data_IF_274826738170
#
_entry.id   IF_274826738170
#
_cell.length_a   1.000
_cell.length_b   1.000
_cell.length_c   1.000
_cell.angle_alpha   90.00
_cell.angle_beta   90.00
_cell.angle_gamma   90.00
#
_symmetry.space_group_name_H-M   'P 1'
#
loop_
_entity.id
_entity.type
_entity.pdbx_description
1 polymer ?
#
# COMPACT_ATOMS: atom_id res chain seq x y z
N UNK A 1 -12.01 7.38 5.17
CA UNK A 1 -11.11 6.59 4.17
C UNK A 1 -10.80 5.29 4.47
N UNK A 2 -10.60 4.65 3.86
CA UNK A 2 -10.34 3.03 3.98
C UNK A 2 -9.10 2.95 4.82
N UNK A 3 -8.04 3.66 4.43
CA UNK A 3 -6.75 3.96 5.42
C UNK A 3 -7.10 4.33 6.77
N UNK A 4 -7.85 5.03 6.98
CA UNK A 4 -8.66 5.85 8.34
C UNK A 4 -8.99 4.50 9.25
N UNK A 5 -9.72 3.60 8.59
CA UNK A 5 -10.72 2.40 9.47
C UNK A 5 -9.83 1.33 9.42
N UNK A 6 -8.22 1.74 8.70
CA UNK A 6 -7.52 0.56 9.07
C UNK A 6 -6.29 1.15 10.25
N UNK A 7 -6.48 2.18 11.02
CA UNK A 7 -6.18 3.14 12.03
C UNK A 7 -4.93 4.00 11.48
N UNK A 8 -4.86 4.11 10.25
CA UNK A 8 -3.88 5.47 9.69
C UNK A 8 -4.59 6.65 10.40
N UNK A 9 -2.99 7.51 10.83
CA UNK A 9 -3.92 8.77 11.51
C UNK A 9 -3.34 10.21 10.07
N UNK A 10 -4.66 11.21 10.74
CA UNK A 10 -4.20 12.16 9.72
C UNK A 10 -2.78 12.69 9.32
N UNK A 11 -1.55 12.76 10.55
CA UNK A 11 -0.46 13.21 10.16
C UNK A 11 0.77 12.30 9.43
N UNK A 12 0.21 10.52 9.33
CA UNK A 12 0.67 9.79 8.65
C UNK A 12 -0.08 10.02 6.77
N UNK A 13 -1.27 10.45 6.70
CA UNK A 13 -1.30 10.83 5.39
C UNK A 13 -0.20 12.65 5.00
N UNK A 14 -0.52 13.70 5.51
CA UNK A 14 -0.17 14.54 5.22
C UNK A 14 1.64 14.42 4.92
N UNK A 15 2.47 13.41 6.04
CA UNK A 15 3.44 13.20 5.70
C UNK A 15 3.59 12.01 4.03
N UNK A 16 2.68 11.13 3.95
CA UNK A 16 2.64 11.16 2.48
C UNK A 16 2.86 11.78 1.62
N UNK A 17 1.63 12.84 1.97
CA UNK A 17 1.64 14.18 0.56
C UNK A 17 2.61 14.75 0.23
N UNK A 18 3.92 14.30 2.23
CA UNK A 18 4.77 15.68 1.91
C UNK A 18 5.90 14.62 1.54
N UNK A 19 7.39 14.79 2.37
CA UNK A 19 8.45 14.07 2.19
C UNK A 19 8.33 12.91 3.04
N UNK A 20 7.89 11.63 3.08
CA UNK A 20 7.64 10.54 3.62
C UNK A 20 9.00 9.99 3.89
N UNK A 21 9.92 10.08 2.99
CA UNK A 21 11.36 9.51 3.05
C UNK A 21 11.63 10.20 4.27
N UNK A 22 11.59 11.21 4.79
CA UNK A 22 12.53 11.60 6.20
C UNK A 22 11.70 12.06 7.08
N UNK A 23 10.29 11.51 6.85
CA UNK A 23 9.35 11.36 8.27
C UNK A 23 9.77 10.45 9.45
N UNK A 24 9.58 10.54 10.65
CA UNK A 24 10.07 9.32 11.76
C UNK A 24 8.94 8.74 11.76
N UNK A 25 7.68 9.31 11.25
CA UNK A 25 6.07 8.21 11.33
C UNK A 25 6.27 7.21 10.70
N UNK A 26 7.68 6.54 9.64
CA UNK A 26 7.44 5.63 9.00
C UNK A 26 9.01 4.70 9.30
N UNK A 27 8.90 3.43 9.61
CA UNK A 27 9.93 3.24 9.69
C UNK A 27 10.78 2.48 8.55
N UNK A 28 11.75 1.66 8.18
CA UNK A 28 12.76 1.50 7.13
C UNK A 28 11.75 0.25 6.47
N UNK A 29 10.77 -0.24 6.91
CA UNK A 29 10.39 -1.21 5.71
C UNK A 29 9.19 -0.57 5.17
N UNK A 30 8.44 0.28 5.73
CA UNK A 30 7.42 0.99 5.52
C UNK A 30 7.44 2.12 4.30
N UNK A 31 8.88 2.99 4.68
CA UNK A 31 9.72 3.78 3.66
C UNK A 31 10.02 2.88 2.23
N UNK A 32 10.32 1.75 2.46
CA UNK A 32 11.09 0.84 1.44
C UNK A 32 9.78 0.67 0.43
N UNK A 33 8.46 0.23 0.72
CA UNK A 33 7.48 -0.39 0.63
C UNK A 33 6.90 0.95 -0.66
N UNK A 34 6.80 2.19 0.21
CA UNK A 34 6.20 3.16 0.19
C UNK A 34 6.68 3.55 -1.69
N UNK A 35 8.68 3.69 -1.56
CA UNK A 35 9.50 3.92 -2.41
C UNK A 35 9.51 2.89 -3.64
N UNK A 36 9.18 2.01 -3.61
CA UNK A 36 8.71 0.58 -4.37
C UNK A 36 7.52 0.69 -4.99
N UNK A 37 6.11 1.18 -3.99
CA UNK A 37 4.97 1.42 -4.30
C UNK A 37 5.41 2.32 -5.65
N UNK A 38 5.16 3.44 -5.25
CA UNK A 38 5.99 4.61 -6.31
C UNK A 38 6.63 4.58 -7.22
N UNK A 39 7.75 3.93 -7.40
CA UNK A 39 8.63 3.42 -8.75
C UNK A 39 7.09 2.45 -9.54
N UNK A 40 6.81 1.54 -8.95
CA UNK A 40 6.33 0.83 -10.14
C UNK A 40 4.77 2.01 -10.53
N UNK A 41 4.07 2.71 -9.56
CA UNK A 41 3.05 3.44 -10.06
C UNK A 41 3.86 4.17 -11.31
N UNK A 42 4.88 4.32 -11.43
CA UNK A 42 5.69 5.71 -11.64
C UNK A 42 6.24 4.99 -13.15
N UNK A 43 5.77 3.22 -13.28
CA UNK A 43 6.91 2.55 -14.31
C UNK A 43 8.22 2.86 -14.32
N UNK A 44 9.47 3.26 -13.59
CA UNK A 44 10.43 3.09 -13.68
C UNK A 44 10.88 2.38 -12.69
N UNK A 45 10.49 1.26 -11.82
CA UNK A 45 11.10 0.34 -10.99
C UNK A 45 12.19 -0.40 -11.45
N UNK A 46 12.06 -0.64 -12.63
CA UNK A 46 13.27 -1.44 -13.44
C UNK A 46 14.38 -0.71 -13.72
N UNK A 47 14.35 0.86 -13.53
CA UNK A 47 15.68 1.50 -13.48
C UNK A 47 15.93 1.90 -12.03
N UNK A 48 15.14 2.09 -11.51
CA UNK A 48 15.92 1.78 -9.73
C UNK A 48 16.27 1.14 -9.39
N UNK A 49 17.89 0.89 -9.46
CA UNK A 49 18.33 -0.85 -8.25
C UNK A 49 18.58 -0.64 -6.90
N UNK A 50 18.28 0.88 -6.81
CA UNK A 50 18.26 0.97 -5.03
C UNK A 50 16.91 0.58 -4.57
N UNK A 51 16.14 0.35 -5.34
CA UNK A 51 14.82 0.62 -4.58
C UNK A 51 14.80 -1.07 -4.68
N UNK A 52 14.67 -2.08 -5.81
CA UNK A 52 15.03 -3.07 -5.56
C UNK A 52 15.57 -4.02 -4.64
N UNK A 53 17.70 -3.78 -4.14
CA UNK A 53 17.92 -3.51 -3.42
C UNK A 53 17.53 -3.53 -2.06
N UNK A 54 16.91 -2.58 -1.50
CA UNK A 54 16.41 -2.04 -0.39
C UNK A 54 14.87 -3.28 -0.15
N UNK A 55 14.13 -3.85 -1.36
CA UNK A 55 13.47 -4.60 -1.08
C UNK A 55 13.61 -6.06 -1.20
N UNK A 56 14.96 -6.55 -1.42
CA UNK A 56 15.58 -7.94 -1.18
C UNK A 56 16.46 -8.09 -0.14
N UNK A 57 16.64 -6.63 0.39
CA UNK A 57 17.21 -6.74 2.03
C UNK A 57 16.23 -6.80 3.04
N UNK A 58 15.30 -6.31 2.84
CA UNK A 58 14.14 -6.07 3.94
C UNK A 58 12.63 -6.92 3.91
N UNK A 59 12.36 -7.52 2.60
CA UNK A 59 11.70 -8.38 2.08
C UNK A 59 11.80 -9.66 1.68
N UNK A 60 11.19 -10.93 2.40
CA UNK A 60 11.15 -11.94 1.55
C UNK A 60 11.00 -12.24 -0.12
N UNK A 61 11.16 -12.97 -0.67
CA UNK A 61 10.55 -12.85 -2.57
C UNK A 61 8.80 -12.84 -1.69
N UNK A 62 8.37 -13.73 -1.65
CA UNK A 62 7.18 -13.73 -1.25
C UNK A 62 6.08 -12.12 -0.90
N UNK A 63 6.34 -11.76 -0.07
CA UNK A 63 5.96 -10.45 0.60
C UNK A 63 6.39 -9.62 -0.62
N UNK A 64 7.16 -9.60 -1.01
CA UNK A 64 7.68 -8.99 -3.15
C UNK A 64 7.15 -9.12 -3.41
N UNK A 65 6.48 -10.41 -4.24
CA UNK A 65 5.58 -10.17 -4.59
C UNK A 65 3.84 -9.52 -4.96
N UNK A 66 3.84 -10.06 -3.50
CA UNK A 66 2.36 -9.32 -2.52
C UNK A 66 2.17 -8.06 -2.71
N UNK A 67 3.87 -7.46 -2.06
CA UNK A 67 3.23 -5.55 -2.14
C UNK A 67 3.50 -5.32 -3.97
N UNK A 68 4.22 -5.93 -4.94
CA UNK A 68 4.14 -5.67 -6.28
C UNK A 68 2.50 -5.87 -6.84
N UNK A 69 1.79 -6.56 -6.43
CA UNK A 69 0.65 -7.29 -6.65
C UNK A 69 -0.28 -6.37 -6.58
N UNK A 70 -0.42 -6.13 -5.11
CA UNK A 70 -1.35 -4.74 -4.95
C UNK A 70 -1.16 -3.50 -5.48
N UNK A 71 0.43 -2.91 -5.55
CA UNK A 71 0.64 -2.00 -6.15
C UNK A 71 -0.10 -1.97 -7.88
N UNK A 72 0.12 -3.08 -8.56
CA UNK A 72 -0.61 -3.45 -9.60
C UNK A 72 -1.60 -3.69 -9.93
N UNK A 73 -2.50 -3.97 -8.81
CA UNK A 73 -3.94 -3.99 -9.01
C UNK A 73 -4.56 -2.65 -8.51
N UNK A 74 -3.84 -1.63 -7.76
CA UNK A 74 -4.34 -0.29 -7.60
C UNK A 74 -3.82 0.50 -9.04
N UNK A 75 -3.18 0.68 -9.28
CA UNK A 75 -1.83 0.73 -10.56
C UNK A 75 -3.53 0.84 -11.84
N UNK A 76 -4.16 -0.24 -11.35
CA UNK A 76 -4.82 -0.34 -13.20
C UNK A 76 -6.58 -0.29 -12.61
N UNK A 77 -6.65 -0.60 -11.08
CA UNK A 77 -7.87 0.56 -11.02
C UNK A 77 -7.87 1.59 -11.85
N UNK A 78 -6.64 2.96 -10.96
CA UNK A 78 -6.57 3.81 -10.83
C UNK A 78 -6.81 4.54 -13.05
N UNK A 79 -6.02 3.16 -13.54
CA UNK A 79 -6.34 4.19 -15.00
C UNK A 79 -7.84 3.87 -15.73
N UNK A 80 -8.54 2.65 -14.57
CA UNK A 80 -9.67 2.60 -15.58
C UNK A 80 -10.69 3.40 -15.03
N UNK A 81 -10.49 4.20 -14.40
CA UNK A 81 -11.51 5.25 -13.30
C UNK A 81 -10.75 6.39 -14.30
N UNK A 82 -9.84 6.82 -14.26
CA UNK A 82 -9.28 8.06 -15.36
C UNK A 82 -9.74 7.99 -16.57
N UNK A 83 -9.76 6.44 -17.33
CA UNK A 83 -10.22 6.65 -18.38
C UNK A 83 -11.31 6.53 -18.87
N UNK A 84 -12.29 6.27 -17.46
CA UNK A 84 -13.65 6.39 -17.76
C UNK A 84 -14.17 7.23 -17.08
N UNK A 85 -13.41 8.57 -16.89
CA UNK A 85 -13.99 9.54 -15.92
C UNK A 85 -14.63 8.95 -14.57
N UNK A 86 -14.47 8.22 -13.96
CA UNK A 86 -15.45 7.59 -12.96
C UNK A 86 -15.77 8.94 -12.15
N UNK A 87 -16.73 9.19 -11.61
CA UNK A 87 -17.54 10.14 -10.89
C UNK A 87 -16.99 9.51 -9.06
N UNK A 88 -16.94 10.65 -8.15
CA UNK A 88 -16.74 9.90 -6.61
C UNK A 88 -18.75 10.04 -6.51
N UNK A 89 -18.58 8.38 -5.62
CA UNK A 89 -19.99 8.52 -5.04
C UNK A 89 -19.84 9.85 -3.82
N UNK A 90 -21.25 10.02 -3.98
CA UNK A 90 -21.66 10.64 -2.46
C UNK A 90 -21.07 10.33 -0.81
N UNK A 91 -20.53 11.32 -0.59
CA UNK A 91 -20.26 10.95 1.30
C UNK A 91 -20.98 9.97 2.13
N UNK A 92 -22.37 9.99 1.86
CA UNK A 92 -23.04 8.84 2.47
C UNK A 92 -22.32 7.70 2.31
N UNK A 93 -22.68 7.26 0.54
CA UNK A 93 -22.39 5.82 0.46
C UNK A 93 -20.83 5.61 0.35
N UNK A 94 -19.99 6.17 0.37
CA UNK A 94 -18.58 6.23 0.71
C UNK A 94 -18.36 5.91 2.14
N UNK A 95 -19.41 6.33 3.49
CA UNK A 95 -19.02 6.15 4.39
C UNK A 95 -19.65 4.57 4.61
N UNK A 96 -21.17 4.28 4.51
CA UNK A 96 -21.59 3.00 3.86
C UNK A 96 -20.05 1.71 4.10
N UNK A 97 -19.68 2.05 2.82
CA UNK A 97 -18.05 1.29 2.68
C UNK A 97 -16.76 1.27 3.99
N UNK A 98 -17.03 2.16 4.83
CA UNK A 98 -15.81 2.38 5.89
C UNK A 98 -16.30 1.28 6.91
N UNK A 99 -16.76 0.18 6.98
CA UNK A 99 -17.02 -1.14 7.61
C UNK A 99 -17.44 -2.08 7.06
N UNK A 100 -17.66 -1.77 5.37
CA UNK A 100 -18.58 -3.31 4.41
C UNK A 100 -17.29 -4.76 4.30
N UNK A 101 -16.21 -4.70 4.78
CA UNK A 101 -15.69 -5.79 4.78
C UNK A 101 -15.62 -6.87 5.89
N UNK A 102 -16.23 -6.01 6.97
CA UNK A 102 -15.81 -6.73 8.60
C UNK A 102 -14.75 -7.59 8.44
N UNK A 103 -13.66 -7.19 7.98
CA UNK A 103 -12.35 -7.32 8.01
C UNK A 103 -11.83 -7.08 8.93
N UNK A 104 -11.02 -7.07 10.42
CA UNK A 104 -10.57 -6.46 11.24
C UNK A 104 -9.02 -6.57 11.39
N UNK A 105 -8.30 -5.40 11.88
CA UNK A 105 -6.84 -5.51 11.87
C UNK A 105 -6.30 -6.95 12.68
N UNK A 106 -6.60 -7.19 13.64
CA UNK A 106 -6.29 -8.72 14.14
C UNK A 106 -6.49 -9.87 13.12
N UNK A 107 -7.67 -9.59 12.33
CA UNK A 107 -7.67 -10.77 11.24
C UNK A 107 -6.67 -10.32 9.53
N UNK A 108 -6.58 -9.35 9.74
CA UNK A 108 -5.75 -9.05 8.93
C UNK A 108 -3.79 -9.29 9.44
N UNK A 109 -3.47 -9.18 10.36
CA UNK A 109 -1.87 -9.59 11.27
C UNK A 109 -2.14 -10.82 11.17
N UNK A 110 -3.28 -11.96 11.69
CA UNK A 110 -3.30 -13.52 11.76
C UNK A 110 -2.85 -13.83 10.40
N UNK A 111 -3.70 -13.50 9.52
CA UNK A 111 -3.57 -13.76 8.00
C UNK A 111 -2.22 -13.84 6.95
N UNK A 112 -1.41 -12.26 7.72
CA UNK A 112 0.13 -12.21 7.34
C UNK A 112 1.35 -13.34 7.66
N UNK A 113 0.79 -13.44 9.38
CA UNK A 113 1.47 -14.49 10.04
C UNK A 113 1.66 -16.05 9.75
N UNK A 114 0.64 -16.42 8.98
CA UNK A 114 0.24 -17.53 8.38
C UNK A 114 0.83 -17.81 6.95
N UNK A 115 1.30 -16.84 6.20
CA UNK A 115 1.99 -16.76 5.29
C UNK A 115 3.49 -16.53 5.15
N UNK A 116 3.66 -15.62 6.48
CA UNK A 116 5.44 -15.81 6.95
C UNK A 116 5.87 -17.36 7.34
N UNK A 117 4.66 -17.96 8.34
CA UNK A 117 5.42 -19.00 8.25
C UNK A 117 5.74 -20.38 7.69
N UNK A 118 5.31 -20.28 6.13
CA UNK A 118 5.24 -21.48 5.34
C UNK A 118 5.81 -21.62 4.81
N UNK A 119 7.10 -20.67 4.89
CA UNK A 119 7.98 -19.85 3.96
C UNK A 119 9.56 -20.03 4.69
N UNK A 120 9.44 -21.58 5.82
CA UNK A 120 10.78 -22.48 6.18
C UNK A 120 11.35 -23.39 5.29
#
# INVERSE_FOLDING_TARGET
MLGQALGLTDAEFDALQGDYRQSALFNEREKAVLAWAEAMTLNTAKQSGKHWDDMRRLFSNAEIVEISLITGLFNMINRLNDSFRTELEPAEVNRRQGGALGVSLPALNEYGCRVCAAGT
#
